data_IF_513885650641
#
_entry.id   IF_513885650641
#
_cell.length_a   1.000
_cell.length_b   1.000
_cell.length_c   1.000
_cell.angle_alpha   90.00
_cell.angle_beta   90.00
_cell.angle_gamma   90.00
#
_symmetry.space_group_name_H-M   'P 1'
#
loop_
_entity.id
_entity.type
_entity.pdbx_description
1 polymer ?
#
# COMPACT_ATOMS: atom_id res chain seq x y z
N UNK A 1 -3.38 -10.99 -6.70
CA UNK A 1 -3.02 -9.93 -7.76
C UNK A 1 -2.96 -8.49 -7.77
N UNK A 2 -4.19 -8.41 -6.69
CA UNK A 2 -4.87 -6.99 -6.47
C UNK A 2 -3.89 -6.39 -5.76
N UNK A 3 -2.61 -6.97 -5.23
CA UNK A 3 -1.21 -5.89 -4.75
C UNK A 3 -0.74 -5.33 -5.92
N UNK A 4 -0.85 -5.60 -7.25
CA UNK A 4 -0.04 -5.58 -8.61
C UNK A 4 -0.21 -4.43 -9.01
N UNK A 5 -1.46 -4.06 -9.19
CA UNK A 5 -1.88 -2.25 -9.67
C UNK A 5 -3.23 -2.01 -8.70
N UNK A 6 -3.47 -0.79 -9.62
CA UNK A 6 -4.66 -0.37 -9.05
C UNK A 6 -6.18 -0.80 -9.91
N UNK A 7 -5.44 -1.01 -11.28
CA UNK A 7 -6.39 -1.96 -12.61
C UNK A 7 -6.55 -3.12 -12.23
N UNK A 8 -7.65 -3.79 -12.98
CA UNK A 8 -7.84 -5.38 -12.47
C UNK A 8 -6.46 -6.07 -13.78
N UNK A 9 -6.05 -6.64 -13.17
CA UNK A 9 -4.68 -7.63 -13.68
C UNK A 9 -5.43 -9.14 -13.96
N UNK A 10 -5.48 -9.54 -15.21
CA UNK A 10 -6.33 -10.90 -15.12
C UNK A 10 -4.94 -11.36 -15.31
N UNK A 11 -3.85 -11.34 -15.71
CA UNK A 11 -2.28 -12.46 -15.54
C UNK A 11 -1.17 -11.79 -15.02
N UNK A 12 -0.64 -12.15 -14.52
CA UNK A 12 0.94 -11.48 -13.64
C UNK A 12 1.77 -11.16 -14.44
N UNK A 13 1.76 -12.35 -15.76
CA UNK A 13 2.97 -12.09 -16.65
C UNK A 13 3.17 -10.74 -17.63
N UNK A 14 1.54 -9.96 -17.94
CA UNK A 14 1.79 -9.09 -18.31
C UNK A 14 1.92 -7.56 -17.26
N UNK A 15 1.96 -7.44 -16.57
CA UNK A 15 2.85 -7.00 -15.56
C UNK A 15 3.92 -7.21 -14.86
N UNK A 16 4.50 -7.65 -14.89
CA UNK A 16 5.96 -8.41 -14.17
C UNK A 16 6.60 -9.73 -15.07
N UNK A 17 8.12 -9.48 -15.91
CA UNK A 17 8.66 -10.04 -16.16
C UNK A 17 9.67 -11.26 -14.97
N UNK A 18 9.62 -12.39 -15.46
CA UNK A 18 10.55 -13.27 -14.09
C UNK A 18 12.02 -12.74 -14.78
N UNK A 19 12.81 -12.50 -13.46
CA UNK A 19 13.99 -11.97 -13.49
C UNK A 19 14.18 -10.15 -13.15
N UNK A 20 12.79 -9.44 -13.48
CA UNK A 20 12.56 -8.32 -13.53
C UNK A 20 13.56 -7.49 -11.85
N UNK A 21 14.00 -6.67 -11.57
CA UNK A 21 14.04 -6.44 -10.93
C UNK A 21 13.03 -4.78 -10.46
N UNK A 22 12.22 -5.24 -9.46
CA UNK A 22 11.12 -4.10 -9.20
C UNK A 22 11.16 -3.79 -7.46
N UNK A 23 11.19 -2.15 -7.51
CA UNK A 23 10.78 -1.44 -6.09
C UNK A 23 9.73 -1.52 -5.57
N UNK A 24 9.43 -2.25 -4.14
CA UNK A 24 8.01 -2.83 -4.07
C UNK A 24 8.14 -2.58 -2.53
N UNK A 25 6.55 -1.70 -1.79
CA UNK A 25 6.48 -1.55 -0.85
C UNK A 25 6.15 -3.18 0.64
N UNK A 26 7.13 -3.33 1.69
CA UNK A 26 6.46 -4.27 2.30
C UNK A 26 5.24 -3.45 3.24
N UNK A 27 4.11 -4.86 3.14
CA UNK A 27 2.83 -4.15 3.82
C UNK A 27 2.90 -4.82 4.76
N UNK A 28 3.37 -5.90 5.01
CA UNK A 28 3.15 -6.72 6.86
C UNK A 28 3.97 -8.06 6.59
N UNK A 29 4.42 -8.19 7.47
CA UNK A 29 5.30 -9.55 8.04
C UNK A 29 4.62 -10.23 9.03
N UNK A 30 4.26 -11.42 8.53
CA UNK A 30 3.96 -12.48 9.42
C UNK A 30 5.28 -13.72 9.84
N UNK A 31 5.82 -13.64 10.72
CA UNK A 31 6.73 -14.15 11.59
C UNK A 31 6.22 -15.75 11.68
N UNK A 32 4.89 -15.45 12.08
CA UNK A 32 4.58 -16.83 13.09
C UNK A 32 4.71 -17.75 11.57
N UNK A 33 4.03 -17.42 10.28
CA UNK A 33 4.00 -18.45 8.91
C UNK A 33 5.27 -18.13 8.37
N UNK A 34 6.12 -17.44 8.59
CA UNK A 34 7.33 -16.90 7.96
C UNK A 34 6.75 -16.30 6.52
N UNK A 35 5.62 -15.41 6.10
CA UNK A 35 5.53 -14.59 5.11
C UNK A 35 5.86 -13.36 5.06
N UNK A 36 6.05 -12.78 4.56
CA UNK A 36 6.10 -11.20 3.84
C UNK A 36 5.21 -11.18 2.88
N UNK A 37 4.52 -10.14 3.17
CA UNK A 37 3.51 -9.42 2.28
C UNK A 37 3.87 -7.93 1.85
N UNK A 38 4.03 -8.15 0.27
CA UNK A 38 4.36 -6.65 -0.67
C UNK A 38 3.08 -6.58 -2.05
N UNK A 39 3.74 -4.56 -1.88
CA UNK A 39 2.56 -4.37 -2.53
C UNK A 39 3.70 -3.41 -3.52
N UNK A 40 3.43 -3.40 -5.11
CA UNK A 40 3.44 -2.55 -6.16
C UNK A 40 2.68 -1.39 -5.94
N UNK A 41 1.63 -1.43 -5.69
CA UNK A 41 0.43 -0.21 -6.12
C UNK A 41 0.79 0.89 -4.97
N UNK A 42 0.88 0.18 -3.97
CA UNK A 42 1.43 1.36 -3.02
C UNK A 42 2.43 2.33 -2.93
N UNK A 43 2.85 1.90 -4.19
CA UNK A 43 4.79 3.04 -4.35
C UNK A 43 4.39 3.61 -5.39
N UNK A 44 3.36 3.64 -6.51
CA UNK A 44 2.14 4.34 -6.85
C UNK A 44 1.56 5.35 -6.70
N UNK A 45 1.43 6.57 -6.81
CA UNK A 45 -0.01 7.33 -6.57
C UNK A 45 -0.98 6.85 -6.74
N UNK A 46 -2.14 6.91 -5.62
CA UNK A 46 -3.38 6.45 -6.18
C UNK A 46 -4.31 6.78 -6.63
N UNK A 47 -5.26 6.35 -7.63
CA UNK A 47 -5.99 7.44 -8.72
C UNK A 47 -6.64 8.48 -8.02
N UNK A 48 -6.69 9.44 -9.21
CA UNK A 48 -7.14 10.98 -8.29
C UNK A 48 -8.63 10.21 -8.13
N UNK A 49 -9.61 9.47 -8.44
CA UNK A 49 -10.87 9.15 -8.10
C UNK A 49 -10.66 8.73 -6.94
N UNK A 50 -9.80 8.36 -5.79
CA UNK A 50 -9.94 7.68 -4.48
C UNK A 50 -9.78 8.92 -3.74
N UNK A 51 -9.15 10.09 -4.55
CA UNK A 51 -8.77 11.76 -3.53
C UNK A 51 -10.21 12.44 -3.17
N UNK A 52 -11.67 11.83 -3.41
CA UNK A 52 -12.59 12.57 -3.35
C UNK A 52 -13.36 12.26 -1.80
N UNK A 53 -13.16 11.44 -0.80
CA UNK A 53 -13.72 11.08 -0.07
C UNK A 53 -12.97 11.01 1.46
N UNK A 54 -12.29 11.97 2.09
CA UNK A 54 -12.15 12.04 4.02
C UNK A 54 -11.80 13.89 3.84
N UNK A 55 -12.98 14.64 3.56
CA UNK A 55 -12.20 16.58 4.62
C UNK A 55 -12.87 15.69 6.22
N UNK A 56 -11.57 15.92 7.02
CA UNK A 56 -12.29 16.57 8.11
C UNK A 56 -11.83 15.42 9.28
N UNK A 57 -10.85 15.22 10.31
CA UNK A 57 -11.44 15.67 11.23
C UNK A 57 -9.92 15.41 12.35
N UNK A 58 -9.41 16.39 12.64
CA UNK A 58 -8.38 16.40 13.96
C UNK A 58 -8.25 15.33 14.80
N UNK A 59 -6.49 15.64 15.06
CA UNK A 59 -5.80 14.82 15.79
C UNK A 59 -4.70 15.43 16.28
N UNK A 60 -4.17 16.25 16.77
CA UNK A 60 -2.67 16.86 17.63
C UNK A 60 -3.46 17.94 18.63
N UNK A 61 -4.66 17.63 19.73
CA UNK A 61 -4.64 18.18 20.70
C UNK A 61 -3.99 17.29 21.57
N UNK A 62 -3.11 17.39 22.19
CA UNK A 62 -2.47 16.80 23.46
C UNK A 62 -2.87 17.26 24.53
N UNK A 63 -3.39 17.17 25.64
CA UNK A 63 -3.56 17.58 27.32
C UNK A 63 -2.36 18.00 27.55
N UNK A 64 -1.75 19.43 27.78
CA UNK A 64 -0.65 19.51 28.59
C UNK A 64 -0.90 19.10 29.89
N UNK A 65 0.23 17.88 30.20
CA UNK A 65 0.11 17.07 31.97
C UNK A 65 0.77 18.24 32.88
N UNK A 66 0.20 19.12 33.52
CA UNK A 66 0.35 20.00 35.00
C UNK A 66 0.92 18.41 35.71
N UNK A 67 2.42 19.21 36.30
CA UNK A 67 2.81 18.14 37.12
C UNK A 67 2.21 18.25 38.68
#
# INVERSE_FOLDING_TARGET
>A
ISELSWDHVERTEDVLKVGETVQVKVIGIDTARRRISLSLKQLSAPPASLAGARTDQRQDEYPEVEE
#
